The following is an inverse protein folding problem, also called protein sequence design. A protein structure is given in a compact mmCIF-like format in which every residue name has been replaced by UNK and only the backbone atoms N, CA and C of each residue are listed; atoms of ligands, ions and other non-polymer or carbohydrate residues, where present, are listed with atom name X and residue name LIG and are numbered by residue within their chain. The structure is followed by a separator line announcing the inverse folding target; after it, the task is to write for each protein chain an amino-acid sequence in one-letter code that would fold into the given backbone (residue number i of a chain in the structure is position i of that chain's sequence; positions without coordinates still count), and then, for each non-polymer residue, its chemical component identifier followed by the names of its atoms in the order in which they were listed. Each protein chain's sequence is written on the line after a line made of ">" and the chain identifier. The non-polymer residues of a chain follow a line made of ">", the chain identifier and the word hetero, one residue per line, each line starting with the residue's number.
data_IF_269510363554
#
_entry.id   IF_269510363554
#
_cell.length_a   1.000
_cell.length_b   1.000
_cell.length_c   1.000
_cell.angle_alpha   90.00
_cell.angle_beta   90.00
_cell.angle_gamma   90.00
#
_symmetry.space_group_name_H-M   'P 1'
#
loop_
_entity.id
_entity.type
_entity.pdbx_description
1 polymer ?
#
# COMPACT_ATOMS: atom_id res chain seq x y z
N UNK A 1 3.16 -19.63 -15.71
CA UNK A 1 5.18 -19.51 -15.46
C UNK A 1 5.22 -17.99 -13.90
N UNK A 2 5.58 -18.21 -12.94
CA UNK A 2 6.05 -17.42 -12.00
C UNK A 2 7.01 -16.30 -12.77
N UNK A 3 6.78 -14.94 -12.71
CA UNK A 3 7.55 -13.83 -12.92
C UNK A 3 8.84 -13.80 -12.28
N UNK A 4 10.11 -13.96 -12.10
CA UNK A 4 10.92 -14.13 -11.85
C UNK A 4 12.06 -12.72 -11.88
N UNK A 5 12.05 -11.42 -12.51
CA UNK A 5 12.46 -10.51 -12.90
C UNK A 5 12.05 -9.14 -12.78
N UNK A 6 12.48 -8.05 -13.20
CA UNK A 6 11.17 -6.91 -12.59
C UNK A 6 10.55 -6.66 -13.51
N UNK A 7 9.17 -6.19 -13.12
CA UNK A 7 7.77 -6.01 -14.23
C UNK A 7 8.02 -4.71 -14.15
N UNK A 8 8.01 -4.45 -15.41
CA UNK A 8 7.68 -2.50 -16.13
C UNK A 8 6.00 -2.38 -16.97
N UNK A 9 5.46 -1.69 -16.80
CA UNK A 9 4.55 -1.65 -17.84
C UNK A 9 2.83 -2.24 -16.73
N UNK A 10 2.07 -2.20 -17.88
CA UNK A 10 0.58 -2.23 -17.00
C UNK A 10 0.51 -4.43 -17.17
N UNK A 11 -0.11 -5.23 -15.67
CA UNK A 11 0.24 -6.19 -16.03
C UNK A 11 -0.88 -6.80 -17.13
N UNK A 12 -0.75 -7.11 -17.89
CA UNK A 12 -1.51 -8.01 -19.29
C UNK A 12 -1.43 -9.52 -18.92
N UNK A 13 -1.00 -9.69 -17.82
CA UNK A 13 -1.03 -10.96 -17.38
C UNK A 13 -2.63 -11.13 -16.13
N UNK A 14 -2.87 -9.88 -15.82
CA UNK A 14 -4.00 -9.86 -14.38
C UNK A 14 -5.20 -10.98 -14.71
N UNK A 15 -5.79 -10.87 -15.66
CA UNK A 15 -6.89 -11.51 -16.14
C UNK A 15 -6.58 -12.95 -15.98
N UNK A 16 -5.79 -13.18 -16.67
CA UNK A 16 -5.67 -14.57 -17.00
C UNK A 16 -5.18 -15.28 -15.83
N UNK A 17 -4.50 -15.01 -15.03
CA UNK A 17 -3.57 -15.17 -13.83
C UNK A 17 -4.94 -15.56 -12.20
N UNK A 18 -6.08 -14.72 -12.53
CA UNK A 18 -7.32 -14.33 -11.68
C UNK A 18 -8.01 -15.75 -12.42
N UNK A 19 -8.36 -15.79 -13.55
CA UNK A 19 -9.06 -17.27 -14.42
C UNK A 19 -8.83 -18.47 -13.81
N UNK A 20 -7.11 -18.22 -13.81
CA UNK A 20 -6.48 -19.69 -13.47
C UNK A 20 -6.90 -20.09 -11.82
N UNK A 21 -7.23 -18.94 -11.24
CA UNK A 21 -7.14 -19.60 -9.73
C UNK A 21 -8.96 -20.02 -9.52
N UNK A 22 -9.43 -20.11 -10.12
CA UNK A 22 -11.09 -20.53 -10.44
C UNK A 22 -11.72 -19.49 -10.32
N UNK A 23 -11.55 -18.23 -10.35
CA UNK A 23 -12.26 -17.00 -10.34
C UNK A 23 -13.34 -16.34 -11.41
N UNK A 24 -14.62 -16.06 -10.57
CA UNK A 24 -15.70 -15.52 -12.20
C UNK A 24 -15.16 -14.47 -11.99
N UNK A 25 -13.98 -14.08 -13.33
CA UNK A 25 -13.97 -12.76 -13.86
C UNK A 25 -15.05 -11.55 -14.50
N UNK A 26 -15.15 -10.82 -13.90
CA UNK A 26 -15.97 -9.55 -15.18
C UNK A 26 -15.11 -8.76 -15.56
N UNK A 27 -14.70 -8.35 -16.90
CA UNK A 27 -14.50 -7.46 -17.75
C UNK A 27 -14.90 -6.32 -17.79
N UNK A 28 -14.64 -4.90 -16.96
CA UNK A 28 -15.18 -3.58 -17.29
C UNK A 28 -15.05 -3.19 -18.60
N UNK A 29 -16.01 -2.64 -19.03
CA UNK A 29 -15.77 -2.06 -20.44
C UNK A 29 -14.47 -1.14 -20.68
N UNK A 30 -13.91 -0.93 -21.13
CA UNK A 30 -12.16 -0.87 -21.62
C UNK A 30 -11.12 -0.45 -20.39
N UNK A 31 -11.37 -1.59 -19.92
CA UNK A 31 -10.55 -1.79 -18.86
C UNK A 31 -9.01 -2.23 -19.38
N UNK A 32 -8.74 -2.74 -20.58
CA UNK A 32 -7.36 -2.91 -20.99
C UNK A 32 -6.60 -1.36 -21.16
N UNK A 33 -6.88 -0.42 -21.07
CA UNK A 33 -6.70 0.74 -21.71
C UNK A 33 -6.80 1.80 -20.38
N UNK A 34 -7.90 1.06 -19.31
CA UNK A 34 -8.01 1.82 -18.57
C UNK A 34 -6.90 1.93 -17.41
N UNK A 35 -6.59 3.49 -16.63
CA UNK A 35 -5.31 4.14 -15.72
C UNK A 35 -5.05 5.28 -15.91
N UNK A 36 -3.85 5.67 -15.18
CA UNK A 36 -3.39 7.03 -15.01
C UNK A 36 -1.70 6.74 -15.72
N UNK A 37 -1.59 5.95 -16.56
CA UNK A 37 -0.47 5.85 -16.73
C UNK A 37 0.35 4.34 -16.23
N UNK A 38 1.50 4.09 -16.50
CA UNK A 38 2.05 2.70 -16.44
C UNK A 38 2.74 2.40 -15.35
N UNK A 39 2.97 1.29 -14.58
CA UNK A 39 3.25 0.89 -13.49
C UNK A 39 5.01 0.81 -13.74
N UNK A 40 5.24 1.45 -12.30
CA UNK A 40 6.81 1.69 -12.45
C UNK A 40 7.71 0.33 -11.96
N UNK A 41 6.82 -0.73 -11.56
CA UNK A 41 6.96 -1.97 -10.94
C UNK A 41 5.71 -2.47 -10.10
N UNK A 42 5.68 -4.13 -10.40
CA UNK A 42 4.75 -4.24 -9.30
C UNK A 42 4.98 -5.17 -7.97
N UNK A 43 4.86 -4.59 -7.03
CA UNK A 43 5.58 -5.23 -5.97
C UNK A 43 4.57 -5.82 -5.27
N UNK A 44 3.34 -5.94 -4.95
CA UNK A 44 2.20 -6.74 -4.33
C UNK A 44 0.72 -5.98 -4.76
N UNK A 45 -0.05 -6.06 -3.59
CA UNK A 45 -1.24 -5.93 -3.64
C UNK A 45 -1.74 -4.91 -2.35
N UNK A 46 -2.35 -4.18 -2.55
CA UNK A 46 -2.84 -2.98 -1.25
C UNK A 46 -4.65 -3.68 -1.30
N UNK A 47 -5.14 -3.74 -0.12
CA UNK A 47 -6.42 -4.59 0.09
C UNK A 47 -6.88 -3.03 0.56
N UNK A 48 -8.12 -2.79 0.24
CA UNK A 48 -8.98 -2.00 0.67
C UNK A 48 -10.47 -2.26 0.67
N UNK A 49 -11.32 -1.17 1.96
CA UNK A 49 -12.67 -1.63 1.69
C UNK A 49 -13.51 -0.16 1.18
N UNK A 50 -14.36 -0.39 0.28
CA UNK A 50 -14.87 1.11 -0.03
C UNK A 50 -15.85 2.22 0.46
N UNK A 51 -16.39 1.73 1.80
CA UNK A 51 -16.91 2.22 3.04
C UNK A 51 -18.07 2.63 2.63
N UNK A 52 -19.23 1.68 1.43
CA UNK A 52 -20.28 1.23 1.39
C UNK A 52 -20.34 -0.29 0.92
N UNK A 53 -21.50 -0.81 1.32
CA UNK A 53 -21.36 -2.27 1.10
C UNK A 53 -21.87 -2.27 -0.25
N UNK A 54 -22.43 -1.23 -0.77
CA UNK A 54 -23.54 -1.36 -2.19
C UNK A 54 -22.17 -0.67 -3.26
N UNK A 55 -21.06 -0.19 -3.20
CA UNK A 55 -20.08 0.29 -4.39
C UNK A 55 -19.76 -0.68 -5.19
N UNK A 56 -19.69 -0.34 -6.32
CA UNK A 56 -19.98 -1.37 -7.83
C UNK A 56 -18.65 -0.75 -8.27
N UNK A 57 -18.16 -2.09 -9.40
CA UNK A 57 -17.39 -1.74 -10.61
C UNK A 57 -17.23 -0.35 -11.09
N UNK A 58 -18.70 0.32 -11.27
CA UNK A 58 -18.47 1.32 -12.32
C UNK A 58 -18.19 2.39 -11.40
N UNK A 59 -18.63 2.50 -9.74
CA UNK A 59 -18.12 3.72 -8.72
C UNK A 59 -16.97 3.62 -9.11
N UNK A 60 -15.88 2.35 -9.16
CA UNK A 60 -14.38 2.57 -9.05
C UNK A 60 -14.01 2.82 -9.92
N UNK A 61 -14.42 2.45 -11.53
CA UNK A 61 -13.86 2.98 -12.95
C UNK A 61 -14.47 4.48 -13.24
N UNK A 62 -15.21 5.00 -12.61
CA UNK A 62 -15.50 6.45 -12.95
C UNK A 62 -14.97 7.08 -12.11
N UNK A 63 -14.72 6.76 -10.75
CA UNK A 63 -14.32 7.51 -9.18
C UNK A 63 -15.77 8.33 -8.87
N UNK A 64 -14.67 8.99 -8.07
CA UNK A 64 -15.66 10.20 -7.41
C UNK A 64 -15.72 11.77 -7.39
N UNK A 65 -16.20 12.42 -7.13
CA UNK A 65 -16.68 14.08 -7.13
C UNK A 65 -15.32 15.15 -7.24
N UNK A 66 -14.81 14.33 -5.86
CA UNK A 66 -13.04 14.90 -6.08
C UNK A 66 -11.72 13.85 -6.24
N UNK A 67 -11.87 12.92 -7.16
CA UNK A 67 -10.93 12.18 -7.39
C UNK A 67 -11.63 11.24 -8.90
N UNK A 68 -11.35 11.97 -9.88
CA UNK A 68 -11.52 10.40 -11.00
C UNK A 68 -10.71 9.27 -10.95
N UNK A 69 -11.97 8.63 -11.02
CA UNK A 69 -11.15 7.11 -11.58
C UNK A 69 -9.98 6.30 -12.80
N UNK A 70 -9.96 5.26 -12.77
CA UNK A 70 -10.13 4.33 -11.81
C UNK A 70 -9.32 4.14 -10.19
N UNK A 71 -10.28 3.83 -9.31
CA UNK A 71 -9.89 3.63 -7.90
C UNK A 71 -9.18 2.75 -7.74
N UNK A 72 -8.90 1.60 -8.13
CA UNK A 72 -8.93 0.43 -8.04
C UNK A 72 -8.47 -0.39 -9.25
N UNK A 73 -7.38 -1.21 -9.39
CA UNK A 73 -7.09 -2.37 -10.47
C UNK A 73 -8.53 -3.16 -10.89
N UNK A 74 -9.10 -4.09 -9.23
CA UNK A 74 -9.51 -4.89 -8.89
C UNK A 74 -11.05 -4.31 -8.04
N UNK A 75 -12.71 -4.76 -8.52
CA UNK A 75 -13.65 -4.90 -7.48
C UNK A 75 -13.96 -6.00 -6.98
N UNK A 76 -14.82 -6.36 -6.34
CA UNK A 76 -14.68 -7.53 -5.60
C UNK A 76 -16.24 -7.04 -4.76
N UNK A 77 -17.37 -7.75 -5.68
CA UNK A 77 -18.71 -7.94 -4.88
C UNK A 77 -19.13 -8.38 -3.66
N UNK A 78 -20.01 -7.87 -3.14
CA UNK A 78 -20.44 -8.60 -1.60
C UNK A 78 -20.45 -10.16 -1.78
N UNK A 79 -20.85 -10.50 -2.79
CA UNK A 79 -21.33 -12.25 -3.39
C UNK A 79 -20.05 -13.05 -3.93
N UNK A 80 -18.45 -12.08 -4.01
CA UNK A 80 -17.02 -12.61 -4.09
C UNK A 80 -17.05 -12.47 -5.95
N UNK A 81 -18.03 -12.03 -6.98
CA UNK A 81 -17.96 -11.54 -8.21
C UNK A 81 -17.02 -10.93 -8.16
N UNK A 82 -15.41 -10.99 -9.10
CA UNK A 82 -14.50 -9.95 -9.24
C UNK A 82 -14.93 -9.77 -10.49
N UNK A 83 -14.31 -8.02 -10.29
CA UNK A 83 -14.45 -7.38 -11.52
C UNK A 83 -13.24 -6.70 -11.96
N UNK A 84 -12.01 -6.81 -12.97
CA UNK A 84 -10.96 -6.11 -13.22
C UNK A 84 -12.03 -4.94 -14.19
N UNK A 85 -11.63 -3.69 -13.57
CA UNK A 85 -11.59 -2.47 -13.58
C UNK A 85 -10.61 -1.76 -14.46
N UNK A 86 -9.41 -1.89 -14.02
CA UNK A 86 -8.37 -0.88 -14.61
C UNK A 86 -6.84 -2.25 -15.07
N UNK A 87 -6.38 -1.61 -15.89
CA UNK A 87 -4.96 -2.51 -16.39
C UNK A 87 -4.08 -1.92 -15.23
N UNK A 88 -3.99 -0.15 -16.32
CA UNK A 88 -2.92 1.09 -15.66
C UNK A 88 -3.02 0.88 -13.98
N UNK A 89 -2.52 2.55 -13.34
CA UNK A 89 -2.28 2.67 -12.59
C UNK A 89 -3.75 3.39 -11.98
N UNK A 90 -4.13 3.45 -10.72
CA UNK A 90 -5.10 3.98 -10.18
C UNK A 90 -4.72 4.42 -8.69
N UNK A 91 -5.91 5.23 -8.39
CA UNK A 91 -5.59 6.39 -7.66
C UNK A 91 -6.46 5.76 -5.98
N UNK A 92 -5.49 4.69 -5.67
CA UNK A 92 -5.95 4.08 -4.31
C UNK A 92 -5.12 4.53 -3.14
N UNK A 93 -4.08 4.48 -3.44
CA UNK A 93 -2.96 4.08 -2.22
C UNK A 93 -2.65 5.34 -1.66
N UNK A 94 -2.68 6.74 -2.74
CA UNK A 94 -2.59 8.04 -1.73
C UNK A 94 -0.93 8.31 -1.20
N UNK A 95 -1.34 9.40 0.00
CA UNK A 95 -0.16 9.54 0.54
C UNK A 95 0.15 8.18 1.39
N UNK A 96 1.22 7.38 1.95
CA UNK A 96 1.56 6.92 3.05
C UNK A 96 3.02 6.35 2.64
N UNK A 97 2.89 5.18 3.46
CA UNK A 97 4.75 4.84 3.50
C UNK A 97 4.54 3.14 3.72
N UNK A 98 4.85 2.18 2.93
CA UNK A 98 5.57 1.04 3.67
C UNK A 98 6.84 0.97 3.57
N UNK A 99 7.56 -0.07 4.98
CA UNK A 99 9.19 -0.64 4.80
C UNK A 99 9.96 -0.73 3.48
N UNK A 100 9.25 -1.27 2.86
CA UNK A 100 9.81 -1.49 1.09
C UNK A 100 8.82 -0.69 0.00
N UNK A 101 8.06 -0.20 0.14
CA UNK A 101 7.20 1.07 -0.63
C UNK A 101 8.39 2.36 -0.77
N UNK A 102 8.64 2.77 -1.67
CA UNK A 102 8.83 4.40 -2.14
C UNK A 102 7.23 5.34 -1.52
N UNK A 103 7.82 6.26 0.21
CA UNK A 103 6.76 7.01 0.13
C UNK A 103 5.96 7.48 -0.99
N UNK A 104 5.11 7.76 -0.37
CA UNK A 104 3.91 8.40 -1.15
C UNK A 104 3.90 7.83 -2.94
N UNK A 105 4.66 6.81 -3.10
CA UNK A 105 4.28 6.11 -4.46
C UNK A 105 3.20 4.63 -4.65
N UNK A 106 2.81 4.39 -3.43
CA UNK A 106 1.96 3.37 -3.77
C UNK A 106 0.96 2.27 -4.44
N UNK A 107 0.04 3.59 -5.98
CA UNK A 107 -0.09 3.85 -7.15
C UNK A 107 0.50 3.18 -7.98
N UNK A 108 2.15 3.62 -8.48
CA UNK A 108 2.87 3.46 -9.34
C UNK A 108 3.41 1.81 -8.89
N UNK A 109 2.98 1.25 -7.55
CA UNK A 109 4.08 0.09 -7.30
C UNK A 109 3.02 -0.86 -6.72
N UNK A 110 2.03 -1.06 -6.56
CA UNK A 110 0.48 -1.89 -5.91
C UNK A 110 -0.69 -2.53 -6.81
N UNK A 111 -1.02 -3.13 -7.00
CA UNK A 111 -2.33 -3.82 -7.35
C UNK A 111 -3.70 -3.19 -6.53
N UNK A 112 -4.20 -1.99 -6.69
CA UNK A 112 -5.46 -2.05 -5.18
C UNK A 112 -6.91 -3.08 -5.81
N UNK A 113 -7.15 -3.40 -5.00
CA UNK A 113 -7.98 -4.80 -4.68
C UNK A 113 -9.60 -3.64 -3.54
N UNK A 114 -10.47 -3.24 -4.24
CA UNK A 114 -11.41 -2.40 -3.95
C UNK A 114 -12.81 -3.07 -3.62
N UNK A 115 -13.25 -4.01 -2.35
CA UNK A 115 -14.04 -4.41 -1.67
C UNK A 115 -15.66 -3.83 -1.29
N UNK A 116 -16.67 -4.21 -2.25
CA UNK A 116 -17.95 -4.02 -1.93
C UNK A 116 -18.56 -3.98 -0.31
N UNK A 117 -17.65 -3.11 0.92
CA UNK A 117 -17.96 -2.85 1.75
C UNK A 117 -17.82 -2.03 2.53
N UNK A 118 -18.58 -1.88 4.01
CA UNK A 118 -18.30 -0.51 5.02
C UNK A 118 -17.17 -0.91 6.16
N UNK A 119 -16.35 -2.01 5.92
CA UNK A 119 -15.53 -2.56 7.00
C UNK A 119 -15.93 -2.27 8.28
N UNK A 120 -17.08 -2.42 8.34
CA UNK A 120 -17.98 -2.14 10.31
C UNK A 120 -16.84 -1.30 10.72
N UNK A 121 -15.74 -1.59 11.41
CA UNK A 121 -15.07 -0.49 12.45
C UNK A 121 -13.72 -1.46 12.37
N UNK A 122 -12.74 -0.79 12.71
CA UNK A 122 -11.30 -1.23 13.02
C UNK A 122 -10.78 -2.16 14.31
N UNK A 123 -12.18 -2.08 14.77
CA UNK A 123 -11.96 -2.85 16.19
C UNK A 123 -13.03 -4.33 15.91
N UNK A 124 -13.58 -4.08 15.19
CA UNK A 124 -14.53 -5.54 14.65
C UNK A 124 -13.58 -6.42 14.79
N UNK A 125 -14.47 -7.72 14.90
CA UNK A 125 -13.23 -8.94 14.95
C UNK A 125 -13.36 -9.35 13.75
N UNK A 126 -12.18 -10.05 13.27
CA UNK A 126 -11.92 -10.42 11.90
C UNK A 126 -12.77 -11.08 11.07
N UNK A 127 -13.36 -10.26 9.88
CA UNK A 127 -14.28 -10.59 8.96
C UNK A 127 -15.52 -10.11 9.32
N UNK A 128 -15.93 -9.63 10.61
CA UNK A 128 -17.02 -9.23 11.11
C UNK A 128 -17.38 -8.61 9.57
N UNK A 129 -18.90 -8.62 9.26
CA UNK A 129 -19.68 -7.83 7.67
C UNK A 129 -19.02 -8.55 6.53
N UNK A 130 -17.97 -9.40 6.77
CA UNK A 130 -17.28 -9.81 5.29
C UNK A 130 -17.89 -11.54 5.25
N UNK A 131 -19.28 -11.38 3.80
CA UNK A 131 -19.18 -12.74 3.35
C UNK A 131 -18.05 -13.30 3.19
N UNK A 132 -18.46 -14.56 3.26
CA UNK A 132 -17.05 -15.70 3.13
C UNK A 132 -17.28 -15.27 1.37
N UNK A 133 -17.83 -15.37 0.11
CA UNK A 133 -17.59 -15.23 -0.96
C UNK A 133 -16.67 -14.25 -1.34
N UNK A 134 -17.06 -13.11 -0.97
CA UNK A 134 -16.26 -12.35 -1.27
C UNK A 134 -14.78 -11.90 -0.34
N UNK A 135 -14.80 -12.81 1.22
CA UNK A 135 -13.50 -13.11 1.39
C UNK A 135 -12.58 -13.83 0.94
N UNK A 136 -12.76 -15.13 0.51
CA UNK A 136 -12.19 -16.05 -0.20
C UNK A 136 -11.90 -15.50 -1.93
N UNK A 137 -12.45 -14.85 -2.28
CA UNK A 137 -12.61 -14.01 -3.30
C UNK A 137 -10.93 -12.93 -3.08
N UNK A 138 -11.28 -12.44 -2.27
CA UNK A 138 -10.07 -11.62 -2.27
C UNK A 138 -8.72 -12.06 -2.00
N UNK A 139 -9.02 -13.91 -0.83
CA UNK A 139 -7.89 -14.42 -1.01
C UNK A 139 -7.13 -14.96 -2.17
N UNK A 140 -7.82 -15.65 -2.46
CA UNK A 140 -7.69 -16.11 -4.16
C UNK A 140 -7.00 -15.04 -4.95
N UNK A 141 -7.36 -13.72 -5.06
CA UNK A 141 -6.42 -12.56 -6.06
C UNK A 141 -5.42 -12.37 -5.63
N UNK A 142 -5.56 -12.08 -4.14
CA UNK A 142 -3.82 -11.68 -3.45
C UNK A 142 -3.03 -12.67 -3.85
N UNK A 143 -3.63 -14.12 -3.72
CA UNK A 143 -2.81 -15.55 -3.75
C UNK A 143 -2.23 -15.74 -5.52
N UNK A 144 -3.18 -15.40 -6.51
CA UNK A 144 -2.94 -15.35 -7.68
C UNK A 144 -1.59 -14.00 -7.95
N UNK A 145 -2.21 -13.21 -7.98
CA UNK A 145 -1.34 -11.73 -8.12
C UNK A 145 0.39 -12.02 -7.58
N UNK A 146 0.47 -12.55 -5.84
CA UNK A 146 1.34 -13.09 -5.55
C UNK A 146 2.54 -13.98 -6.16
N UNK A 147 1.63 -14.86 -6.35
CA UNK A 147 2.56 -16.34 -6.78
C UNK A 147 2.76 -16.07 -8.72
N UNK A 148 1.86 -15.16 -9.42
CA UNK A 148 1.99 -14.46 -10.41
C UNK A 148 3.72 -13.86 -10.10
N UNK A 149 3.38 -12.77 -9.23
CA UNK A 149 4.65 -11.73 -9.21
C UNK A 149 6.20 -12.78 -8.23
N UNK A 150 5.82 -14.23 -8.64
CA UNK A 150 6.98 -14.83 -7.70
C UNK A 150 7.23 -14.51 -5.85
N UNK A 151 6.12 -14.04 -5.61
CA UNK A 151 6.46 -13.38 -3.88
C UNK A 151 5.35 -14.30 -2.74
N UNK A 152 5.52 -14.35 -1.59
CA UNK A 152 4.75 -14.32 -0.83
C UNK A 152 3.69 -13.70 -0.04
N UNK A 153 2.94 -13.74 0.63
CA UNK A 153 1.69 -13.01 0.98
C UNK A 153 1.91 -11.57 1.74
N UNK A 154 3.33 -11.63 2.31
CA UNK A 154 4.13 -10.21 2.38
C UNK A 154 3.75 -8.85 1.95
N UNK A 155 3.63 -9.69 0.66
CA UNK A 155 3.52 -8.57 -0.37
C UNK A 155 1.65 -7.77 -0.45
N UNK A 156 0.70 -8.54 0.77
CA UNK A 156 -0.08 -7.98 0.29
C UNK A 156 -0.40 -6.77 1.83
N UNK A 157 -0.92 -5.73 1.48
CA UNK A 157 -0.80 -5.06 2.82
C UNK A 157 -2.31 -4.20 2.37
N UNK A 158 -2.91 -4.14 3.80
CA UNK A 158 -3.76 -3.09 3.83
C UNK A 158 -3.80 -1.36 3.64
N UNK A 159 -4.60 -1.06 3.23
CA UNK A 159 -4.68 0.59 3.06
C UNK A 159 -3.88 1.14 4.79
N UNK A 160 -4.72 0.92 5.54
CA UNK A 160 -4.29 1.10 6.99
C UNK A 160 -2.91 1.06 7.50
N UNK A 161 -2.33 0.04 6.83
CA UNK A 161 -0.83 -0.43 7.28
C UNK A 161 -0.36 0.84 6.77
N UNK A 162 -0.46 0.88 5.03
CA UNK A 162 -0.22 2.06 4.16
C UNK A 162 -0.11 3.56 4.81
N UNK A 163 -1.09 4.15 4.93
CA UNK A 163 -2.10 5.17 4.65
C UNK A 163 -2.57 5.67 6.20
N UNK A 164 -2.57 4.64 7.08
CA UNK A 164 -3.31 4.42 8.56
C UNK A 164 -2.87 5.30 9.16
N UNK A 165 -1.45 6.14 9.27
CA UNK A 165 -0.27 6.74 10.03
C UNK A 165 -0.58 8.02 9.47
N UNK A 166 -0.44 8.22 7.80
CA UNK A 166 -0.49 9.33 7.44
C UNK A 166 -1.37 10.50 7.28
N UNK A 167 -2.70 9.02 7.10
CA UNK A 167 -4.22 9.49 6.77
C UNK A 167 -5.35 9.38 7.63
N UNK A 168 -5.06 8.64 8.99
CA UNK A 168 -5.96 8.09 9.27
C UNK A 168 -7.13 6.94 8.69
N UNK A 169 -6.54 6.95 7.70
CA UNK A 169 -7.02 5.16 7.03
C UNK A 169 -7.45 4.39 8.00
N UNK A 170 -8.42 3.13 7.83
CA UNK A 170 -8.44 2.46 8.31
C UNK A 170 -8.73 0.92 7.72
N UNK A 171 -9.05 1.14 6.44
CA UNK A 171 -9.56 0.08 5.52
C UNK A 171 -8.10 -1.18 5.59
N UNK A 172 -9.08 -2.36 4.91
CA UNK A 172 -9.77 -2.91 4.72
C UNK A 172 -10.50 -3.04 6.19
N UNK A 173 -10.28 -2.29 7.75
CA UNK A 173 -11.49 -2.29 8.53
C UNK A 173 -11.26 -3.57 9.63
N UNK A 174 -12.44 -4.69 9.68
CA UNK A 174 -12.42 -5.72 10.37
C UNK A 174 -11.58 -6.78 9.90
N UNK A 175 -10.74 -6.56 8.90
CA UNK A 175 -9.88 -7.49 8.20
C UNK A 175 -8.57 -7.28 9.01
N UNK A 176 -8.26 -8.27 10.03
CA UNK A 176 -6.79 -8.80 10.83
C UNK A 176 -5.99 -8.96 9.14
N UNK A 177 -5.33 -8.19 9.49
CA UNK A 177 -4.29 -8.54 8.17
C UNK A 177 -3.12 -9.45 8.46
N UNK A 178 -3.01 -10.29 9.55
CA UNK A 178 -1.97 -11.18 9.67
C UNK A 178 -2.68 -12.27 9.61
N UNK A 179 -3.67 -12.83 10.09
CA UNK A 179 -4.82 -13.73 9.72
C UNK A 179 -5.34 -13.33 8.05
N UNK A 180 -5.22 -12.67 7.09
CA UNK A 180 -5.15 -12.76 5.35
C UNK A 180 -4.21 -13.21 5.37
N UNK A 181 -3.38 -12.44 5.55
CA UNK A 181 -1.99 -12.92 5.04
C UNK A 181 -1.42 -14.61 5.58
N UNK A 182 -1.56 -15.15 6.42
CA UNK A 182 -1.58 -16.48 6.40
C UNK A 182 -2.57 -17.51 5.54
N UNK A 183 -3.90 -16.62 5.72
CA UNK A 183 -5.13 -17.84 4.34
C UNK A 183 -4.36 -17.33 3.26
N UNK A 184 -3.92 -16.12 2.73
CA UNK A 184 -3.01 -16.13 1.34
C UNK A 184 -1.93 -16.67 1.14
N UNK A 185 -1.11 -16.94 1.99
CA UNK A 185 0.15 -17.91 2.06
C UNK A 185 -0.21 -19.68 2.01
N UNK A 186 -0.87 -19.86 3.17
CA UNK A 186 -2.10 -21.07 2.81
C UNK A 186 -2.59 -21.38 1.29
N UNK A 187 -2.81 -20.48 0.84
CA UNK A 187 -3.23 -20.63 -1.00
C UNK A 187 -2.48 -20.13 -2.12
N UNK A 188 -1.01 -19.65 -1.71
CA UNK A 188 0.25 -19.42 -2.53
C UNK A 188 1.22 -20.82 -2.35
N UNK A 189 0.86 -21.39 -1.00
CA UNK A 189 1.60 -22.29 -0.73
C UNK A 189 3.35 -22.40 -0.92
N UNK A 190 4.41 -23.58 -1.22
CA UNK A 190 5.59 -22.69 -1.32
C UNK A 190 6.01 -22.23 -2.71
N UNK A 191 7.32 -20.72 -2.56
CA UNK A 191 7.76 -20.13 -3.15
C UNK A 191 8.64 -20.82 -3.74
N UNK A 192 8.81 -21.25 -4.41
CA UNK A 192 10.42 -22.51 -5.16
C UNK A 192 11.35 -21.35 -5.17
N UNK A 193 10.89 -20.34 -6.51
CA UNK A 193 11.79 -19.28 -6.62
C UNK A 193 11.98 -18.00 -6.55
N UNK A 194 11.56 -17.20 -5.22
CA UNK A 194 11.16 -16.07 -5.07
C UNK A 194 11.94 -14.94 -5.53
N UNK A 195 11.49 -14.08 -6.18
CA UNK A 195 11.69 -13.04 -6.79
C UNK A 195 12.64 -12.08 -6.30
N UNK A 196 13.46 -11.25 -6.53
CA UNK A 196 14.45 -9.89 -5.91
C UNK A 196 13.38 -9.10 -4.93
N UNK A 197 13.35 -9.22 -4.14
CA UNK A 197 12.26 -7.60 -3.41
C UNK A 197 13.05 -6.28 -3.77
N UNK A 198 12.37 -5.65 -4.64
CA UNK A 198 12.65 -4.20 -5.27
C UNK A 198 12.70 -3.60 -3.77
N UNK A 199 13.99 -3.48 -3.43
CA UNK A 199 13.88 -2.33 -1.93
C UNK A 199 13.73 -1.03 -1.94
N UNK A 200 13.60 0.01 -1.64
CA UNK A 200 14.21 1.50 -1.67
C UNK A 200 15.71 1.14 -2.25
N UNK A 201 16.27 2.26 -2.57
CA UNK A 201 17.41 2.59 -2.94
C UNK A 201 18.46 3.30 -2.20
N UNK A 202 18.07 2.86 -0.77
CA UNK A 202 18.41 3.15 0.28
C UNK A 202 19.00 1.70 0.97
N UNK A 203 20.95 2.07 1.87
CA UNK A 203 20.50 0.50 2.81
C UNK A 203 19.42 1.02 3.91
N UNK A 204 18.14 0.17 3.09
CA UNK A 204 17.64 0.06 4.44
C UNK A 204 16.92 -0.71 5.04
N UNK A 205 18.61 -1.69 5.48
CA UNK A 205 18.58 -2.57 6.25
C UNK A 205 17.61 -2.27 7.91
N UNK A 206 19.22 -2.12 9.07
CA UNK A 206 18.27 -1.89 10.13
C UNK A 206 17.11 -0.68 10.26
N UNK A 207 16.80 -0.03 9.20
CA UNK A 207 16.19 1.09 8.77
C UNK A 207 14.83 0.45 8.66
N UNK A 208 14.82 -0.55 7.95
CA UNK A 208 13.50 -0.56 6.80
C UNK A 208 12.12 -0.72 8.20
N UNK A 209 12.02 -0.70 9.35
CA UNK A 209 10.55 -0.74 10.35
C UNK A 209 10.82 1.16 10.89
N UNK A 210 11.42 1.84 10.74
CA UNK A 210 11.88 3.40 10.52
C UNK A 210 10.23 3.88 10.41
N UNK A 211 9.62 4.35 10.99
CA UNK A 211 8.11 4.85 10.43
C UNK A 211 7.73 6.24 11.35
N UNK A 212 8.26 7.43 10.96
CA UNK A 212 7.73 8.72 12.14
C UNK A 212 7.21 9.29 11.39
N UNK A 213 5.86 10.60 11.90
CA UNK A 213 5.27 11.52 11.11
C UNK A 213 4.30 11.82 12.19
N UNK A 214 3.53 13.00 11.54
CA UNK A 214 3.01 13.82 12.66
C UNK A 214 1.26 13.35 13.29
N UNK A 215 1.24 12.73 13.97
CA UNK A 215 1.06 13.27 15.56
C UNK A 215 1.99 12.34 16.00
N UNK A 216 2.91 11.44 15.96
CA UNK A 216 3.72 10.73 16.43
C UNK A 216 4.52 11.43 17.82
N UNK A 217 4.82 10.48 18.66
CA UNK A 217 5.22 10.66 19.98
C UNK A 217 5.76 10.02 20.75
N UNK A 218 7.11 10.03 21.19
CA UNK A 218 8.25 9.02 22.13
C UNK A 218 9.52 9.30 22.02
N UNK A 219 9.87 8.52 22.17
CA UNK A 219 11.23 8.46 22.25
C UNK A 219 12.38 8.12 20.76
N UNK A 220 11.73 7.99 20.68
CA UNK A 220 12.34 7.57 18.70
C UNK A 220 12.06 9.19 18.56
N UNK A 221 11.28 9.69 18.41
CA UNK A 221 10.80 11.33 18.10
C UNK A 221 11.82 11.35 18.13
N UNK A 222 12.44 12.23 20.36
CA UNK A 222 13.10 12.86 20.46
C UNK A 222 14.50 12.29 20.06
N UNK A 223 14.80 10.98 19.79
CA UNK A 223 16.17 11.13 19.08
C UNK A 223 16.17 11.37 17.64
N UNK A 224 15.28 11.58 16.97
CA UNK A 224 14.89 12.11 15.52
C UNK A 224 15.26 13.33 15.59
N UNK A 225 14.51 14.35 17.30
CA UNK A 225 14.75 15.73 16.88
C UNK A 225 15.79 15.62 17.72
N UNK A 226 16.76 15.25 18.14
CA UNK A 226 18.04 15.28 19.07
C UNK A 226 19.14 15.08 17.62
N UNK A 227 18.97 14.50 16.80
CA UNK A 227 19.66 14.48 15.41
C UNK A 227 19.35 15.30 14.30
N UNK A 228 18.74 15.85 14.50
CA UNK A 228 18.16 17.02 13.37
C UNK A 228 18.40 18.24 14.20
N UNK A 229 18.42 18.51 15.53
CA UNK A 229 18.96 19.70 15.98
C UNK A 229 20.83 19.70 15.74
N UNK A 230 21.08 18.35 16.17
CA UNK A 230 22.94 18.61 16.35
C UNK A 230 23.16 18.70 14.65
N UNK A 231 22.85 17.63 14.24
CA UNK A 231 23.51 17.73 12.99
C UNK A 231 23.10 18.30 12.16
N UNK A 232 21.82 19.26 11.85
CA UNK A 232 21.20 20.33 10.75
C UNK A 232 21.00 21.77 11.59
N UNK A 233 21.42 21.70 12.20
CA UNK A 233 21.49 23.18 13.51
C UNK A 233 21.13 24.33 12.39
N UNK A 234 21.62 24.54 11.45
CA UNK A 234 21.36 25.97 10.57
C UNK A 234 19.67 25.98 10.17
N UNK A 235 18.97 24.55 10.30
CA UNK A 235 17.38 25.11 9.98
C UNK A 235 16.82 24.68 10.97
N UNK A 236 17.65 23.74 12.54
CA UNK A 236 17.03 22.54 12.97
C UNK A 236 17.42 23.21 14.66
N UNK A 237 18.45 23.85 14.69
CA UNK A 237 18.87 23.94 16.16
C UNK A 237 18.06 24.19 17.11
N UNK A 238 17.25 25.22 16.74
CA UNK A 238 15.66 25.42 17.87
C UNK A 238 14.61 24.78 18.06
N UNK A 239 14.77 23.38 16.93
CA UNK A 239 14.08 22.34 17.65
C UNK A 239 14.17 22.17 18.75
N UNK A 240 12.84 21.78 19.93
CA UNK A 240 12.34 21.28 21.03
C UNK A 240 12.75 19.66 20.65
N UNK A 241 13.28 19.18 22.07
CA UNK A 241 13.45 17.72 22.14
C UNK A 241 12.73 17.52 23.01
N UNK A 242 11.30 17.55 22.47
CA UNK A 242 9.78 17.01 23.40
C UNK A 242 9.35 15.69 23.24
N UNK A 243 9.86 14.63 22.42
CA UNK A 243 9.90 13.93 21.83
C UNK A 243 7.99 14.05 20.77
N UNK A 244 7.55 15.03 20.49
CA UNK A 244 6.47 14.83 19.79
C UNK A 244 6.53 15.45 18.41
N UNK A 245 6.31 14.69 17.63
CA UNK A 245 6.32 15.22 16.00
C UNK A 245 5.43 16.15 15.89
N UNK A 246 5.73 16.81 16.37
CA UNK A 246 4.74 17.99 15.83
C UNK A 246 5.11 19.58 14.69
N UNK A 247 3.96 20.28 14.16
CA UNK A 247 4.67 21.18 13.06
C UNK A 247 5.95 21.39 13.00
N UNK A 248 6.51 21.75 13.74
CA UNK A 248 8.13 21.98 14.03
C UNK A 248 9.14 21.02 13.43
N UNK A 249 8.72 19.96 13.67
CA UNK A 249 9.60 18.24 13.55
C UNK A 249 9.21 17.83 12.23
N UNK A 250 8.38 18.28 11.80
CA UNK A 250 7.56 18.04 10.43
C UNK A 250 8.58 19.15 9.38
N UNK A 251 8.52 20.43 9.89
CA UNK A 251 8.97 21.29 9.09
C UNK A 251 10.64 20.81 8.96
N UNK A 252 11.07 20.68 10.02
CA UNK A 252 12.38 20.09 9.64
C UNK A 252 12.74 18.77 8.86
N UNK A 253 12.12 17.85 9.11
CA UNK A 253 11.92 16.70 8.48
C UNK A 253 11.85 16.93 6.88
N UNK A 254 10.74 17.99 6.25
CA UNK A 254 10.70 18.52 4.89
C UNK A 254 11.89 19.10 4.58
N UNK A 255 12.85 19.97 5.51
CA UNK A 255 13.60 21.05 5.09
C UNK A 255 14.75 19.83 5.01
N UNK A 256 15.18 19.21 5.78
CA UNK A 256 16.13 17.66 5.57
C UNK A 256 16.07 17.00 4.20
N UNK A 257 14.67 16.62 3.68
CA UNK A 257 14.31 16.03 2.73
C UNK A 257 14.73 16.76 1.18
N UNK A 258 14.35 17.62 1.45
CA UNK A 258 14.74 18.90 0.40
C UNK A 258 16.38 19.29 -0.19
N UNK A 259 17.36 19.31 1.23
CA UNK A 259 18.29 19.48 0.66
C UNK A 259 19.03 18.12 0.49
N UNK A 260 18.53 16.46 0.89
CA UNK A 260 19.20 15.68 0.43
C UNK A 260 18.71 14.86 -0.75
N UNK A 261 19.36 14.54 -1.79
CA UNK A 261 19.25 14.22 -3.49
C UNK A 261 18.49 13.06 -2.89
N UNK A 262 17.08 12.43 -3.64
CA UNK A 262 16.88 11.14 -3.70
C UNK A 262 15.53 10.83 -2.76
N UNK A 263 15.51 11.83 -1.81
CA UNK A 263 14.35 11.92 -0.99
C UNK A 263 13.23 13.01 -1.95
N UNK A 264 11.94 12.11 -1.36
CA UNK A 264 10.88 12.68 -1.05
C UNK A 264 10.46 13.73 -0.15
N UNK A 265 9.85 15.23 -0.43
CA UNK A 265 9.91 15.85 0.75
C UNK A 265 8.47 16.03 0.93
N UNK A 266 8.17 15.27 1.97
CA UNK A 266 6.78 14.64 2.71
C UNK A 266 6.77 14.77 3.75
N UNK A 267 7.75 15.06 4.91
CA UNK A 267 7.63 15.22 6.12
C UNK A 267 7.92 14.46 6.96
N UNK A 268 7.80 13.22 6.27
CA UNK A 268 7.84 11.48 7.04
C UNK A 268 9.07 11.47 7.12
N UNK A 269 9.33 10.57 8.46
CA UNK A 269 10.50 9.76 8.64
C UNK A 269 10.19 8.32 8.18
N UNK A 270 10.61 8.01 6.85
CA UNK A 270 10.41 6.47 6.40
C UNK A 270 11.91 6.20 6.23
N UNK A 271 11.93 4.72 6.14
CA UNK A 271 13.09 3.95 5.82
C UNK A 271 14.56 4.70 4.93
N UNK A 272 14.42 4.94 3.96
CA UNK A 272 14.99 6.11 3.45
C UNK A 272 15.33 7.35 3.95
N UNK A 273 14.40 8.39 4.75
CA UNK A 273 14.86 9.62 5.47
C UNK A 273 15.63 8.89 6.75
N UNK A 274 14.84 7.73 7.27
CA UNK A 274 16.10 6.98 8.58
C UNK A 274 17.44 7.15 8.18
N UNK A 275 17.96 6.47 6.72
CA UNK A 275 18.80 5.97 6.65
C UNK A 275 19.88 7.28 6.24
N UNK A 276 19.00 7.81 5.43
CA UNK A 276 20.09 9.54 5.05
C UNK A 276 20.21 10.14 6.43
N UNK A 277 19.61 10.32 8.01
CA UNK A 277 19.46 10.80 9.10
C UNK A 277 20.71 9.86 9.42
N UNK A 278 20.68 8.77 9.52
CA UNK A 278 21.20 7.70 10.01
C UNK A 278 20.73 7.82 11.88
N UNK A 279 19.71 6.99 11.84
CA UNK A 279 18.79 7.14 13.09
C UNK A 279 19.37 5.80 13.70
#
# INVERSE_FOLDING_TARGET
>A
MPQTGRWTGDPVWLADVLRAEGIDLVEYPGWRTRGHGDFKDIRGVMVHHTGPDAATAASIANGRPDLSGPLSQLHIARDGTVTVVALGVAWHAGVGMYPWLPTNMGNWHMIGIECANSGTSPTAPHRKNWPDAQYFALVRCCAAINRRLAQTSERTIGHKEYAGRAQGKWDPGAIDMDILRADIQAQIGDVAHPAPTPRPPAPVGQYADVLMFRPMEGPEVAHLQRRLKTAYAAYAGDLEVDGVFGPKTEAAVREFQRRTRGLKVDGIVGPATAAALRL
#
